data_IF_653117702714
#
_entry.id   IF_653117702714
#
_cell.length_a   1.000
_cell.length_b   1.000
_cell.length_c   1.000
_cell.angle_alpha   90.00
_cell.angle_beta   90.00
_cell.angle_gamma   90.00
#
_symmetry.space_group_name_H-M   'P 1'
#
loop_
_entity.id
_entity.type
_entity.pdbx_description
1 polymer ?
#
# COMPACT_ATOMS: atom_id res chain seq x y z
N UNK A 1 20.99 -14.80 -43.04
CA UNK A 1 20.79 -15.71 -42.14
C UNK A 1 21.81 -15.42 -41.12
N UNK A 2 21.08 -13.77 -40.46
CA UNK A 2 22.04 -13.44 -39.66
C UNK A 2 21.22 -12.53 -38.88
N UNK A 3 21.91 -13.15 -37.62
CA UNK A 3 20.68 -13.01 -36.09
C UNK A 3 21.83 -11.97 -35.64
N UNK A 4 20.37 -10.76 -35.41
CA UNK A 4 21.24 -9.71 -34.45
C UNK A 4 21.23 -10.05 -32.86
N UNK A 5 22.02 -9.69 -32.10
CA UNK A 5 21.96 -9.94 -31.01
C UNK A 5 22.18 -8.97 -30.42
N UNK A 6 20.70 -8.26 -29.80
CA UNK A 6 20.39 -7.05 -28.81
C UNK A 6 20.84 -7.26 -27.41
N UNK A 7 21.67 -6.95 -26.64
CA UNK A 7 22.32 -6.82 -25.42
C UNK A 7 21.13 -6.74 -24.30
N UNK A 8 20.25 -7.44 -23.14
CA UNK A 8 18.83 -6.90 -22.39
C UNK A 8 19.96 -6.13 -21.77
N UNK A 9 19.21 -4.40 -21.77
CA UNK A 9 20.10 -3.24 -21.04
C UNK A 9 19.42 -3.65 -19.93
N UNK A 10 19.87 -2.83 -18.91
CA UNK A 10 19.36 -2.83 -17.44
C UNK A 10 17.92 -2.10 -17.10
N UNK A 11 17.42 -2.29 -16.32
CA UNK A 11 15.74 -1.39 -15.86
C UNK A 11 16.33 -0.08 -16.12
N UNK A 12 15.45 0.34 -17.05
CA UNK A 12 15.29 1.94 -17.46
C UNK A 12 15.07 2.58 -16.87
N UNK A 13 15.60 3.51 -16.31
CA UNK A 13 15.74 4.79 -15.42
C UNK A 13 14.68 5.33 -14.99
N UNK A 14 13.84 5.36 -15.93
CA UNK A 14 12.44 5.96 -15.92
C UNK A 14 11.12 5.19 -15.11
N UNK A 15 11.63 3.81 -14.66
CA UNK A 15 11.01 2.65 -13.96
C UNK A 15 11.40 3.15 -12.48
N UNK A 16 13.19 3.50 -12.33
CA UNK A 16 13.61 3.74 -10.87
C UNK A 16 13.29 4.86 -10.50
N UNK A 17 13.01 6.24 -11.20
CA UNK A 17 12.19 7.68 -10.70
C UNK A 17 11.08 6.79 -9.95
N UNK A 18 10.03 6.12 -11.01
CA UNK A 18 8.91 5.98 -10.75
C UNK A 18 8.44 5.43 -9.49
N UNK A 19 9.60 4.33 -9.03
CA UNK A 19 9.32 3.58 -7.91
C UNK A 19 9.71 4.21 -6.27
N UNK A 20 10.85 5.48 -6.87
CA UNK A 20 11.43 6.08 -6.26
C UNK A 20 10.40 7.36 -5.90
N UNK A 21 9.62 7.85 -6.59
CA UNK A 21 8.60 9.02 -6.41
C UNK A 21 9.06 10.52 -7.21
N UNK A 22 10.15 9.98 -8.19
CA UNK A 22 10.84 11.13 -8.25
C UNK A 22 9.99 11.58 -10.23
N UNK A 23 9.69 12.73 -10.32
CA UNK A 23 9.15 13.46 -11.50
C UNK A 23 10.06 13.17 -12.90
N UNK A 24 9.75 12.72 -14.01
CA UNK A 24 10.43 12.56 -15.11
C UNK A 24 11.11 13.81 -15.62
N UNK A 25 12.33 13.64 -16.15
CA UNK A 25 13.04 15.18 -16.20
C UNK A 25 13.89 16.31 -15.90
N UNK A 26 13.53 15.79 -14.39
CA UNK A 26 13.94 17.02 -13.12
C UNK A 26 15.22 16.42 -12.34
N UNK A 27 15.27 15.05 -12.38
CA UNK A 27 16.01 14.24 -11.41
C UNK A 27 17.30 13.64 -11.77
N UNK A 28 18.15 14.62 -12.50
CA UNK A 28 19.30 14.00 -13.48
C UNK A 28 20.22 14.67 -12.16
N UNK A 29 20.15 15.71 -11.46
CA UNK A 29 20.87 16.06 -10.37
C UNK A 29 20.74 15.21 -8.87
N UNK A 30 19.44 14.71 -8.68
CA UNK A 30 19.45 13.99 -8.07
C UNK A 30 20.26 12.09 -8.31
N UNK A 31 20.08 11.92 -9.20
CA UNK A 31 20.74 10.56 -10.04
C UNK A 31 22.43 10.36 -9.92
N UNK A 32 22.97 11.75 -9.99
CA UNK A 32 24.11 11.55 -9.88
C UNK A 32 24.71 11.35 -8.12
N UNK A 33 24.05 11.84 -7.61
CA UNK A 33 24.53 11.90 -5.80
C UNK A 33 24.28 10.61 -5.45
N UNK A 34 22.95 9.77 -5.55
CA UNK A 34 22.83 8.14 -5.00
C UNK A 34 23.14 7.18 -5.91
N UNK A 35 24.06 7.30 -7.36
CA UNK A 35 24.13 6.70 -7.78
C UNK A 35 24.84 5.02 -7.09
N UNK A 36 25.90 5.44 -6.12
CA UNK A 36 26.99 4.17 -5.96
C UNK A 36 26.11 3.57 -4.43
N UNK A 37 24.95 4.17 -4.34
CA UNK A 37 23.98 3.48 -3.31
C UNK A 37 23.24 2.14 -4.57
N UNK A 38 22.63 2.98 -5.14
CA UNK A 38 21.60 1.88 -6.18
C UNK A 38 22.36 1.02 -6.69
N UNK A 39 23.42 0.99 -7.69
CA UNK A 39 24.53 -0.24 -8.39
C UNK A 39 24.00 -1.23 -7.91
N UNK A 40 24.72 -1.39 -6.40
CA UNK A 40 24.79 -3.09 -5.87
C UNK A 40 23.75 -3.71 -5.91
N UNK A 41 22.33 -3.27 -5.40
CA UNK A 41 21.17 -3.19 -5.11
C UNK A 41 20.50 -3.78 -6.11
N UNK A 42 20.58 -2.90 -7.16
CA UNK A 42 20.04 -3.21 -8.34
C UNK A 42 20.76 -4.64 -9.16
N UNK A 43 21.97 -4.32 -9.69
CA UNK A 43 23.00 -5.77 -9.69
C UNK A 43 22.41 -7.19 -8.84
N UNK A 44 22.28 -7.08 -7.33
CA UNK A 44 21.77 -8.55 -6.87
C UNK A 44 20.23 -8.53 -7.35
N UNK A 45 19.32 -7.86 -7.70
CA UNK A 45 17.85 -7.54 -8.03
C UNK A 45 18.15 -8.26 -9.60
N UNK A 46 18.83 -7.54 -10.81
CA UNK A 46 19.12 -8.10 -11.60
C UNK A 46 19.87 -9.56 -11.88
N UNK A 47 20.33 -9.76 -10.92
CA UNK A 47 20.88 -11.67 -10.64
C UNK A 47 19.96 -12.40 -10.31
N UNK A 48 18.92 -12.11 -9.34
CA UNK A 48 17.72 -12.75 -8.69
C UNK A 48 16.79 -13.04 -9.94
N UNK A 49 17.05 -11.85 -10.24
CA UNK A 49 15.34 -12.42 -11.77
C UNK A 49 16.11 -12.96 -12.61
N UNK A 50 17.53 -12.15 -13.21
CA UNK A 50 18.15 -13.69 -14.08
C UNK A 50 18.25 -14.76 -14.18
N UNK A 51 18.96 -15.32 -12.23
CA UNK A 51 18.64 -16.69 -12.12
C UNK A 51 17.28 -17.55 -11.93
N UNK A 52 16.05 -16.48 -12.15
CA UNK A 52 14.69 -17.17 -11.82
C UNK A 52 14.38 -17.36 -13.51
N UNK A 53 14.24 -16.46 -14.34
CA UNK A 53 14.49 -16.92 -16.13
C UNK A 53 15.03 -17.59 -16.99
N UNK A 54 16.52 -17.87 -16.65
CA UNK A 54 16.95 -18.73 -17.38
C UNK A 54 17.55 -20.26 -16.40
N UNK A 55 17.22 -20.56 -15.63
CA UNK A 55 17.96 -21.82 -14.78
C UNK A 55 19.48 -22.05 -14.92
N UNK A 56 19.85 -22.15 -13.63
CA UNK A 56 21.18 -22.86 -13.48
C UNK A 56 21.37 -24.05 -13.93
N UNK A 57 22.27 -24.25 -14.79
CA UNK A 57 22.65 -25.84 -15.53
C UNK A 57 22.99 -26.54 -14.12
N UNK A 58 21.80 -27.72 -13.43
CA UNK A 58 22.38 -28.46 -12.51
C UNK A 58 22.76 -29.92 -13.68
N UNK A 59 24.24 -29.57 -13.24
CA UNK A 59 24.68 -31.20 -14.06
C UNK A 59 23.90 -31.92 -13.15
N UNK A 60 23.84 -32.81 -14.27
CA UNK A 60 23.84 -34.26 -14.04
C UNK A 60 24.88 -35.35 -13.58
N UNK A 61 24.67 -35.48 -12.36
CA UNK A 61 25.51 -36.92 -11.44
C UNK A 61 24.89 -38.09 -11.49
N UNK A 62 24.52 -38.76 -12.32
CA UNK A 62 24.14 -40.37 -12.21
C UNK A 62 24.98 -41.06 -11.49
N UNK A 63 24.70 -41.94 -10.13
CA UNK A 63 25.02 -42.37 -8.93
C UNK A 63 24.47 -43.58 -8.30
N UNK A 64 23.82 -44.44 -9.05
CA UNK A 64 23.46 -45.48 -9.18
C UNK A 64 23.10 -46.12 -7.65
N UNK A 65 22.04 -47.19 -7.27
CA UNK A 65 21.37 -48.12 -6.19
C UNK A 65 21.13 -48.12 -5.01
N UNK A 66 20.10 -48.39 -4.25
CA UNK A 66 20.14 -49.26 -3.04
C UNK A 66 18.99 -49.11 -2.88
N UNK A 67 17.85 -49.99 -2.12
CA UNK A 67 16.93 -50.64 -1.34
C UNK A 67 15.99 -50.01 -0.88
N UNK A 68 14.74 -51.29 -1.28
CA UNK A 68 13.34 -50.68 -0.75
C UNK A 68 13.89 -50.58 0.61
N UNK A 69 12.23 -49.77 1.26
CA UNK A 69 11.32 -50.51 1.87
C UNK A 69 10.39 -49.17 2.11
N UNK A 70 8.86 -50.11 2.41
CA UNK A 70 7.69 -48.70 2.21
C UNK A 70 7.92 -48.11 3.36
N UNK A 71 7.20 -46.96 3.70
CA UNK A 71 5.81 -46.54 4.12
C UNK A 71 5.46 -45.27 4.38
N UNK A 72 3.79 -45.15 4.30
CA UNK A 72 3.08 -43.50 4.59
C UNK A 72 3.08 -42.69 3.28
N UNK A 73 2.06 -42.83 2.41
CA UNK A 73 1.79 -41.76 2.11
C UNK A 73 0.69 -40.60 3.25
N UNK A 74 1.33 -40.11 3.62
CA UNK A 74 1.10 -38.74 4.36
C UNK A 74 -0.05 -38.13 3.42
N UNK A 75 -1.17 -37.78 3.62
CA UNK A 75 -1.78 -37.22 2.71
C UNK A 75 -0.97 -35.61 2.11
N UNK A 76 -0.76 -34.93 1.13
CA UNK A 76 0.10 -33.88 0.70
C UNK A 76 -0.79 -33.03 1.28
N UNK A 77 -0.14 -32.37 2.48
CA UNK A 77 -0.66 -30.84 2.94
C UNK A 77 -1.80 -30.09 1.94
N UNK A 78 -3.00 -30.27 2.44
CA UNK A 78 -3.84 -29.48 1.55
C UNK A 78 -3.25 -28.05 1.74
N UNK A 79 -3.17 -27.31 -0.05
CA UNK A 79 -2.46 -26.46 -0.15
C UNK A 79 -3.68 -25.57 1.14
N UNK A 80 -2.19 -24.56 1.91
CA UNK A 80 -3.22 -23.83 2.33
C UNK A 80 -4.28 -22.96 2.10
N UNK A 81 -5.78 -22.66 2.27
CA UNK A 81 -6.67 -22.38 2.11
C UNK A 81 -6.83 -21.03 2.37
N UNK A 82 -7.25 -19.68 1.82
CA UNK A 82 -6.84 -18.17 2.20
C UNK A 82 -8.63 -18.21 2.15
N UNK A 83 -8.91 -17.28 3.16
CA UNK A 83 -10.26 -16.67 3.66
C UNK A 83 -10.25 -15.29 3.63
N UNK A 84 -11.17 -15.49 2.39
CA UNK A 84 -10.98 -13.83 1.86
C UNK A 84 -12.56 -13.15 1.78
N UNK A 85 -12.30 -12.24 2.78
CA UNK A 85 -13.72 -11.87 3.47
C UNK A 85 -13.48 -10.51 2.15
N UNK A 86 -15.00 -10.41 1.36
CA UNK A 86 -15.55 -8.91 0.74
C UNK A 86 -16.37 -8.83 1.10
N UNK A 87 -15.89 -7.05 1.45
CA UNK A 87 -16.66 -5.73 1.97
C UNK A 87 -16.96 -4.76 1.16
N UNK A 88 -18.05 -4.96 0.29
CA UNK A 88 -18.19 -4.39 -1.24
C UNK A 88 -17.34 -4.84 -2.07
N UNK A 89 -16.90 -3.61 -2.70
CA UNK A 89 -15.12 -4.01 -3.60
C UNK A 89 -14.22 -4.30 -2.87
N UNK A 90 -13.67 -4.06 -1.56
CA UNK A 90 -12.44 -4.92 -1.00
C UNK A 90 -12.57 -6.10 -0.78
N UNK A 91 -11.23 -6.67 -1.06
CA UNK A 91 -11.16 -8.24 -0.29
C UNK A 91 -10.03 -8.39 0.05
N UNK A 92 -10.12 -8.89 1.31
CA UNK A 92 -9.37 -8.89 2.49
C UNK A 92 -9.01 -10.34 2.87
N UNK A 93 -7.68 -10.86 2.36
CA UNK A 93 -7.60 -12.03 2.78
C UNK A 93 -6.96 -12.46 4.07
N UNK A 94 -7.58 -13.40 4.79
CA UNK A 94 -6.71 -13.98 6.13
C UNK A 94 -6.12 -15.41 5.56
N UNK A 95 -5.00 -16.05 6.79
CA UNK A 95 -4.77 -17.16 7.18
C UNK A 95 -6.32 -17.98 7.60
N UNK A 96 -6.81 -17.37 8.63
CA UNK A 96 -7.70 -17.67 9.51
C UNK A 96 -9.33 -17.55 9.13
N UNK A 97 -9.95 -18.37 9.46
CA UNK A 97 -11.37 -18.20 8.96
C UNK A 97 -12.23 -17.45 10.13
N UNK A 98 -11.43 -17.61 10.97
CA UNK A 98 -12.34 -16.63 12.41
C UNK A 98 -12.20 -15.26 12.08
N UNK A 99 -10.48 -14.98 11.71
CA UNK A 99 -10.60 -13.69 11.32
C UNK A 99 -11.13 -13.40 10.00
N UNK A 100 -11.49 -13.54 9.30
CA UNK A 100 -12.47 -13.43 8.01
C UNK A 100 -13.83 -13.18 8.86
N UNK A 101 -14.54 -13.98 9.13
CA UNK A 101 -16.12 -14.28 9.67
C UNK A 101 -15.80 -13.24 11.20
N UNK A 102 -15.22 -12.78 11.56
CA UNK A 102 -15.12 -11.67 12.51
C UNK A 102 -15.31 -10.24 12.12
N UNK A 103 -14.47 -9.98 10.90
CA UNK A 103 -13.68 -8.76 10.07
C UNK A 103 -15.55 -8.85 9.58
N UNK A 104 -16.52 -9.71 9.25
CA UNK A 104 -17.25 -9.93 8.01
C UNK A 104 -18.38 -9.52 9.03
N UNK A 105 -18.71 -10.19 10.21
CA UNK A 105 -19.85 -9.62 10.64
C UNK A 105 -19.67 -7.91 11.74
N UNK A 106 -18.70 -7.94 12.04
CA UNK A 106 -18.71 -6.41 12.51
C UNK A 106 -18.62 -5.44 11.00
N UNK A 107 -17.93 -5.72 10.21
CA UNK A 107 -18.27 -4.57 9.06
C UNK A 107 -19.55 -4.73 8.64
N UNK A 108 -20.44 -5.60 8.36
CA UNK A 108 -21.84 -5.64 8.08
C UNK A 108 -22.66 -5.19 9.00
N UNK A 109 -22.33 -5.13 10.63
CA UNK A 109 -23.32 -4.29 11.41
C UNK A 109 -22.69 -2.67 11.01
N UNK A 110 -21.32 -2.20 11.17
CA UNK A 110 -20.97 -1.08 10.66
C UNK A 110 -21.47 -0.42 9.40
N UNK A 111 -21.63 -0.87 8.18
CA UNK A 111 -22.23 -1.31 7.09
C UNK A 111 -23.33 -1.74 6.52
N UNK A 112 -24.23 -1.43 6.85
CA UNK A 112 -25.69 -2.31 6.69
C UNK A 112 -25.79 -2.20 5.24
N UNK A 113 -25.53 -1.39 4.46
CA UNK A 113 -25.41 -1.03 3.25
C UNK A 113 -25.04 -1.72 2.12
N UNK A 114 -24.05 -2.28 2.71
CA UNK A 114 -22.74 -2.91 1.66
C UNK A 114 -22.94 -5.00 2.17
N UNK A 115 -22.66 -5.47 1.27
CA UNK A 115 -22.68 -6.92 1.56
C UNK A 115 -21.34 -7.04 1.61
N UNK A 116 -21.44 -8.39 2.81
CA UNK A 116 -20.13 -8.55 3.43
C UNK A 116 -20.28 -10.33 3.66
N UNK A 117 -19.08 -10.65 3.14
CA UNK A 117 -19.33 -12.53 3.24
C UNK A 117 -17.69 -12.60 3.35
N UNK A 118 -17.80 -14.03 3.72
CA UNK A 118 -16.64 -15.13 3.54
C UNK A 118 -16.47 -15.69 2.66
N UNK A 119 -15.36 -15.81 1.87
CA UNK A 119 -15.11 -16.87 0.34
C UNK A 119 -14.05 -17.41 0.65
N UNK A 120 -14.27 -18.80 0.40
CA UNK A 120 -12.87 -19.65 0.90
C UNK A 120 -12.28 -19.65 -0.64
N UNK A 121 -11.04 -19.59 -1.06
CA UNK A 121 -10.25 -19.59 -2.02
C UNK A 121 -8.57 -19.85 -1.50
N UNK A 122 -8.17 -20.82 -2.73
CA UNK A 122 -7.24 -21.68 -2.46
C UNK A 122 -5.47 -20.59 -3.23
N UNK A 123 -4.49 -20.94 -2.61
CA UNK A 123 -3.44 -20.12 -2.71
C UNK A 123 -3.39 -19.64 -4.40
N UNK A 124 -3.51 -20.29 -5.13
CA UNK A 124 -3.24 -19.99 -6.74
C UNK A 124 -4.14 -18.87 -7.19
N UNK A 125 -5.36 -19.36 -7.09
CA UNK A 125 -6.96 -18.47 -7.19
C UNK A 125 -6.53 -16.99 -6.99
N UNK A 126 -5.63 -16.98 -5.36
CA UNK A 126 -5.59 -15.74 -4.79
C UNK A 126 -4.03 -14.84 -5.55
N UNK A 127 -3.66 -15.21 -5.30
CA UNK A 127 -2.21 -15.12 -6.42
C UNK A 127 -2.62 -14.36 -7.79
N UNK A 128 -3.38 -15.17 -8.44
CA UNK A 128 -3.75 -14.57 -9.64
C UNK A 128 -4.72 -13.43 -9.49
N UNK A 129 -6.07 -13.76 -8.89
CA UNK A 129 -6.86 -12.53 -9.12
C UNK A 129 -6.78 -11.64 -7.46
N UNK A 130 -6.09 -11.91 -6.24
CA UNK A 130 -6.10 -11.38 -4.92
C UNK A 130 -5.24 -9.43 -5.31
N UNK A 131 -5.73 -8.39 -4.93
CA UNK A 131 -5.09 -7.37 -4.68
C UNK A 131 -3.88 -7.57 -3.58
N UNK A 132 -2.70 -7.46 -4.22
CA UNK A 132 -1.53 -7.34 -3.36
C UNK A 132 -0.79 -8.79 -3.03
N UNK A 133 -1.37 -9.95 -3.62
CA UNK A 133 -0.57 -10.56 -3.81
C UNK A 133 -0.44 -11.63 -1.98
N UNK A 134 0.78 -12.75 -2.48
CA UNK A 134 0.93 -13.34 -1.32
C UNK A 134 1.12 -12.25 0.17
N UNK A 135 1.60 -11.27 0.04
CA UNK A 135 2.06 -10.63 1.32
C UNK A 135 1.10 -9.56 1.95
N UNK A 136 -0.31 -10.06 1.22
CA UNK A 136 -1.25 -8.92 1.13
C UNK A 136 -2.01 -10.28 2.61
N UNK A 137 -2.10 -11.42 2.58
CA UNK A 137 -2.21 -12.33 3.31
C UNK A 137 -2.71 -12.09 4.93
N UNK A 138 -3.36 -11.71 5.23
CA UNK A 138 -3.51 -11.54 7.17
C UNK A 138 -3.28 -13.06 8.16
N UNK A 139 -2.73 -12.88 9.00
CA UNK A 139 -2.26 -13.70 9.88
C UNK A 139 -2.96 -13.48 11.38
N UNK A 140 -3.03 -12.38 11.15
CA UNK A 140 -3.97 -11.24 12.31
C UNK A 140 -5.07 -10.82 11.95
N UNK A 141 -5.77 -10.36 13.15
CA UNK A 141 -7.15 -9.45 13.16
C UNK A 141 -6.66 -8.38 12.95
N UNK A 142 -7.04 -7.35 11.48
CA UNK A 142 -6.70 -6.19 11.47
C UNK A 142 -7.39 -5.28 12.49
N UNK A 143 -6.58 -4.25 13.33
CA UNK A 143 -6.72 -2.96 14.39
C UNK A 143 -8.09 -2.36 13.66
N UNK A 144 -8.73 -2.12 14.72
CA UNK A 144 -10.11 -1.15 14.31
C UNK A 144 -10.20 -0.04 16.00
N UNK A 145 -10.10 1.31 15.14
CA UNK A 145 -10.01 2.07 16.08
C UNK A 145 -10.67 3.57 15.07
N UNK A 146 -11.05 4.50 16.74
CA UNK A 146 -11.58 5.78 16.24
C UNK A 146 -10.78 6.63 15.88
N UNK A 147 -10.77 6.87 14.32
CA UNK A 147 -9.84 8.13 14.02
C UNK A 147 -10.89 9.47 13.90
N UNK A 148 -9.89 10.54 14.64
CA UNK A 148 -10.52 11.97 14.48
C UNK A 148 -10.10 12.27 13.44
N UNK A 149 -10.73 13.02 12.50
CA UNK A 149 -10.54 14.40 11.09
C UNK A 149 -11.21 15.31 11.28
N UNK A 150 -10.00 16.32 11.27
CA UNK A 150 -10.56 17.50 10.79
C UNK A 150 -9.88 18.13 9.30
N UNK A 151 -10.64 18.86 8.49
CA UNK A 151 -10.71 19.26 7.65
C UNK A 151 -10.91 21.01 7.15
N UNK A 152 -10.16 21.60 6.52
CA UNK A 152 -10.41 22.80 5.92
C UNK A 152 -10.62 23.22 4.59
N UNK A 153 -11.00 24.15 3.70
CA UNK A 153 -10.24 24.56 2.14
C UNK A 153 -10.38 25.48 2.36
N UNK A 154 -9.16 26.38 2.01
CA UNK A 154 -9.34 28.15 1.88
C UNK A 154 -8.79 28.11 0.51
N UNK A 155 -9.63 29.45 -0.29
CA UNK A 155 -10.37 29.91 -0.78
C UNK A 155 -8.52 31.45 -1.66
N UNK A 156 -7.92 31.36 -2.75
CA UNK A 156 -6.89 31.97 -2.52
C UNK A 156 -7.21 33.63 -2.28
N UNK A 157 -6.55 34.37 -1.36
CA UNK A 157 -6.63 35.43 -0.41
C UNK A 157 -7.11 34.57 0.75
N UNK A 158 -6.82 33.49 1.20
CA UNK A 158 -7.08 32.90 2.61
C UNK A 158 -8.49 32.96 2.99
N UNK A 159 -9.29 33.66 2.85
CA UNK A 159 -11.10 32.97 3.11
C UNK A 159 -11.08 31.95 3.05
N UNK A 160 -12.14 31.16 4.02
CA UNK A 160 -12.27 29.90 4.36
C UNK A 160 -13.36 29.81 3.51
N UNK A 161 -13.50 28.51 2.99
CA UNK A 161 -14.62 27.57 2.25
C UNK A 161 -15.80 26.76 3.02
N UNK A 162 -17.12 27.28 2.72
CA UNK A 162 -17.64 26.44 3.76
C UNK A 162 -18.29 25.43 2.85
N UNK A 163 -17.16 24.00 2.93
CA UNK A 163 -17.98 22.77 2.16
C UNK A 163 -19.26 22.02 2.18
N UNK A 164 -19.84 22.80 3.31
CA UNK A 164 -21.15 21.95 3.88
C UNK A 164 -20.89 20.97 5.02
N UNK A 165 -19.84 20.48 4.99
CA UNK A 165 -19.42 19.38 5.86
C UNK A 165 -18.70 19.73 7.45
N UNK A 166 -19.38 18.68 8.50
CA UNK A 166 -18.92 19.25 9.86
C UNK A 166 -17.09 19.28 9.83
N UNK A 167 -16.12 20.50 10.04
CA UNK A 167 -14.85 20.27 9.42
C UNK A 167 -14.38 19.51 10.67
N UNK A 168 -14.66 19.02 11.98
CA UNK A 168 -13.99 17.70 12.45
C UNK A 168 -15.60 16.53 13.05
N UNK A 169 -14.49 15.45 12.85
CA UNK A 169 -15.84 14.42 12.84
C UNK A 169 -15.00 12.67 13.47
N UNK A 170 -15.54 12.27 13.62
CA UNK A 170 -14.70 11.12 14.05
C UNK A 170 -15.43 9.54 13.68
N UNK A 171 -14.68 8.83 13.19
CA UNK A 171 -14.74 7.78 12.63
C UNK A 171 -14.31 6.20 13.04
N UNK A 172 -14.99 5.41 13.34
CA UNK A 172 -14.65 4.18 13.45
C UNK A 172 -13.96 3.68 12.14
N UNK A 173 -12.60 2.83 12.32
CA UNK A 173 -12.08 3.13 11.13
C UNK A 173 -10.63 1.51 11.53
N UNK A 174 -11.29 0.78 9.80
CA UNK A 174 -9.94 -0.65 10.07
C UNK A 174 -8.65 -0.37 9.34
N UNK A 175 -7.82 -0.98 10.09
CA UNK A 175 -6.53 -1.21 9.34
C UNK A 175 -6.25 -0.88 8.32
N UNK A 176 -6.63 -1.66 7.12
CA UNK A 176 -7.28 -1.76 6.10
C UNK A 176 -7.56 -0.49 5.23
N UNK A 177 -8.21 0.67 5.57
CA UNK A 177 -8.64 1.63 5.20
C UNK A 177 -7.52 2.19 5.56
N UNK A 178 -6.30 2.45 4.29
CA UNK A 178 -5.12 3.21 4.61
C UNK A 178 -5.50 4.94 4.57
N UNK A 179 -6.90 5.61 3.51
CA UNK A 179 -7.47 6.75 3.35
C UNK A 179 -7.65 7.21 4.86
N UNK A 180 -8.10 6.29 5.37
CA UNK A 180 -8.59 6.84 6.80
C UNK A 180 -7.95 6.17 7.95
N UNK A 181 -7.43 5.57 8.36
CA UNK A 181 -6.61 4.93 9.11
C UNK A 181 -5.64 5.46 9.48
N UNK A 182 -5.20 5.47 10.72
CA UNK A 182 -3.97 6.40 11.22
C UNK A 182 -3.48 5.55 12.77
N UNK A 183 -2.41 4.93 12.80
CA UNK A 183 -2.13 4.94 14.43
C UNK A 183 -1.13 6.12 15.01
N UNK A 184 -0.90 7.01 14.48
CA UNK A 184 -0.07 8.35 15.09
C UNK A 184 -1.08 8.56 16.01
N UNK A 185 -0.71 9.54 16.68
CA UNK A 185 -1.79 10.41 17.52
C UNK A 185 -2.28 11.70 17.11
N UNK A 186 -1.51 12.42 16.08
CA UNK A 186 -1.92 13.11 15.18
C UNK A 186 -0.81 13.36 13.94
N UNK A 187 -1.59 13.63 12.71
CA UNK A 187 -0.83 13.78 11.72
C UNK A 187 -1.54 14.91 10.84
N UNK A 188 -0.76 16.17 10.19
CA UNK A 188 -1.71 16.40 9.42
C UNK A 188 -0.81 16.99 7.84
N UNK A 189 -0.95 17.75 6.63
CA UNK A 189 -1.12 18.36 5.83
C UNK A 189 -1.76 18.84 5.57
N UNK A 190 -1.26 20.28 4.73
CA UNK A 190 -1.73 21.19 3.52
C UNK A 190 -1.63 20.72 1.90
N UNK A 191 -2.44 20.88 1.61
CA UNK A 191 -2.34 20.37 0.33
C UNK A 191 -3.18 21.40 -0.68
N UNK A 192 -2.35 22.11 -2.45
CA UNK A 192 -2.77 22.97 -3.04
C UNK A 192 -3.91 22.03 -4.06
N UNK A 193 -5.02 22.46 -3.92
CA UNK A 193 -5.89 21.56 -5.14
C UNK A 193 -5.82 22.63 -6.37
N UNK A 194 -6.09 22.02 -8.03
CA UNK A 194 -5.92 22.42 -9.05
C UNK A 194 -6.51 23.56 -9.29
N UNK A 195 -7.76 23.90 -8.38
CA UNK A 195 -8.59 25.13 -8.39
C UNK A 195 -7.48 26.45 -7.48
N UNK A 196 -6.33 26.36 -6.78
CA UNK A 196 -5.44 27.18 -6.14
C UNK A 196 -6.18 27.45 -4.98
N UNK A 197 -7.17 26.39 -4.72
CA UNK A 197 -7.42 26.27 -3.20
C UNK A 197 -6.52 25.63 -2.38
N UNK A 198 -6.06 25.88 -0.90
CA UNK A 198 -5.35 25.02 0.00
C UNK A 198 -6.42 24.39 0.95
N UNK A 199 -6.36 23.01 1.16
CA UNK A 199 -6.75 22.06 2.17
C UNK A 199 -5.83 21.84 3.19
N UNK A 200 -6.53 22.02 4.09
CA UNK A 200 -6.15 21.65 5.66
C UNK A 200 -6.53 20.06 5.54
N UNK A 201 -5.46 19.11 5.58
CA UNK A 201 -6.35 18.04 6.57
C UNK A 201 -5.62 17.64 7.74
N UNK A 202 -6.28 17.11 8.41
CA UNK A 202 -5.51 16.36 10.31
C UNK A 202 -6.08 15.38 10.28
N UNK A 203 -5.55 14.11 10.57
CA UNK A 203 -6.30 12.85 11.45
C UNK A 203 -5.55 12.53 12.71
N UNK A 204 -5.92 11.59 13.34
CA UNK A 204 -5.25 11.40 15.02
C UNK A 204 -6.13 10.12 15.41
N UNK A 205 -5.40 9.62 16.48
CA UNK A 205 -6.12 8.92 17.50
C UNK A 205 -6.58 9.57 18.48
N UNK A 206 -5.78 10.41 18.61
CA UNK A 206 -6.17 11.74 19.87
C UNK A 206 -6.83 12.76 19.58
N UNK A 207 -8.15 13.16 19.95
CA UNK A 207 -8.98 14.04 19.62
C UNK A 207 -8.34 15.50 19.79
N UNK A 208 -7.65 15.49 21.11
CA UNK A 208 -7.24 17.05 21.33
C UNK A 208 -6.23 16.87 21.11
N UNK A 209 -4.95 16.20 20.31
CA UNK A 209 -3.99 16.65 19.71
C UNK A 209 -4.50 16.97 17.96
N UNK A 210 -5.79 16.22 17.51
CA UNK A 210 -6.07 16.59 16.06
C UNK A 210 -6.70 17.64 16.62
N UNK A 211 -7.77 18.55 17.62
CA UNK A 211 -8.17 20.05 17.18
C UNK A 211 -6.84 21.29 17.54
N UNK A 212 -6.03 20.76 18.32
CA UNK A 212 -4.97 21.35 18.57
C UNK A 212 -4.03 21.63 17.22
N UNK A 213 -3.73 20.40 16.29
CA UNK A 213 -2.76 20.40 15.00
C UNK A 213 -4.06 21.14 13.94
N UNK A 214 -5.56 21.22 14.16
CA UNK A 214 -5.89 21.53 13.07
C UNK A 214 -5.72 23.19 13.23
N UNK A 215 -5.65 23.74 13.85
CA UNK A 215 -5.75 25.20 14.52
C UNK A 215 -3.97 25.55 13.41
N UNK A 216 -3.35 24.88 13.84
CA UNK A 216 -1.71 24.49 12.92
C UNK A 216 -2.05 24.87 11.42
N UNK A 217 -2.90 23.39 10.85
CA UNK A 217 -2.61 23.24 9.47
C UNK A 217 -3.74 24.45 8.75
N UNK A 218 -4.49 25.00 9.83
CA UNK A 218 -5.44 26.44 9.10
C UNK A 218 -4.55 27.29 9.11
N UNK A 219 -3.71 27.64 9.94
CA UNK A 219 -2.86 28.81 10.16
C UNK A 219 -1.71 28.30 8.87
N UNK A 220 -1.27 27.39 8.67
CA UNK A 220 -0.26 27.02 7.53
C UNK A 220 -1.10 26.92 5.93
N UNK A 221 -2.86 26.67 6.22
CA UNK A 221 -3.36 26.71 5.09
C UNK A 221 -3.31 27.90 4.38
N UNK A 222 -4.05 28.94 5.12
CA UNK A 222 -4.03 30.55 5.37
C UNK A 222 -3.00 30.95 4.91
N UNK A 223 -1.76 30.94 5.18
CA UNK A 223 -0.41 31.66 4.92
C UNK A 223 -0.49 31.08 3.00
N UNK A 224 -0.20 29.86 2.91
CA UNK A 224 -0.26 29.24 1.40
C UNK A 224 -0.98 29.88 0.82
N UNK A 225 -2.00 30.01 0.93
CA UNK A 225 -3.25 30.66 0.28
C UNK A 225 -3.20 32.44 -0.21
N UNK A 226 -2.59 32.91 1.19
CA UNK A 226 -2.35 34.26 0.99
C UNK A 226 -0.57 34.49 0.07
N UNK A 227 0.08 33.79 0.32
CA UNK A 227 1.68 33.50 -0.28
C UNK A 227 1.63 32.49 -0.58
N UNK A 228 1.35 32.72 -2.39
CA UNK A 228 1.97 31.25 -3.41
C UNK A 228 3.02 31.03 -3.64
N UNK A 229 3.88 32.20 -3.48
CA UNK A 229 5.44 32.16 -4.29
C UNK A 229 6.33 31.70 -2.91
N UNK A 230 6.17 31.49 -1.57
CA UNK A 230 6.54 31.27 -0.45
C UNK A 230 7.15 29.86 -0.45
N UNK A 231 6.13 29.17 -0.78
CA UNK A 231 6.43 27.58 -0.99
C UNK A 231 6.74 26.95 -2.27
N UNK A 232 6.83 27.23 -3.06
CA UNK A 232 7.40 26.71 -4.20
C UNK A 232 6.91 25.82 -4.68
N UNK A 233 5.66 25.51 -5.15
CA UNK A 233 4.64 24.93 -5.67
C UNK A 233 4.03 25.50 -7.25
#
# INVERSE_FOLDING_TARGET
>A
LSGNFVAPHGVPDSVVDRIMGWEPGKSARMRRRYQHVTSPVLQQTAAKVGGLLWGTPRVVQSAREGVALGLSMTPAPAEPTVYVALLGERRIPFLHREHAETVVAKWGADHPRYPAEVEEWDRQKWEYKGPGGMQAIRERMPDRRIVHHAQAVFLPGGERLNIGRAEQWSVLTWEFETDLYTDLPVRWHTTRRPGQEIEAQVRGTDQDAVTAAFDEACAQAVDRARNPGKYGE
#
